data_IF_482416071766
#
_entry.id   IF_482416071766
#
_cell.length_a   1.000
_cell.length_b   1.000
_cell.length_c   1.000
_cell.angle_alpha   90.00
_cell.angle_beta   90.00
_cell.angle_gamma   90.00
#
_symmetry.space_group_name_H-M   'P 1'
#
loop_
_entity.id
_entity.type
_entity.pdbx_description
1 polymer ?
#
# COMPACT_ATOMS: atom_id res chain seq x y z
N UNK A 1 2.76 -30.52 -21.36
CA UNK A 1 2.24 -28.73 -21.03
C UNK A 1 2.38 -28.55 -19.98
N UNK A 2 3.53 -27.27 -19.71
CA UNK A 2 4.58 -26.93 -18.05
C UNK A 2 3.23 -25.37 -18.62
N UNK A 3 2.94 -25.49 -17.54
CA UNK A 3 1.58 -23.98 -17.03
C UNK A 3 2.33 -23.55 -15.79
N UNK A 4 2.23 -22.00 -15.56
CA UNK A 4 2.69 -21.74 -14.36
C UNK A 4 0.97 -20.61 -14.20
N UNK A 5 0.63 -20.68 -12.85
CA UNK A 5 -0.01 -19.69 -12.33
C UNK A 5 1.03 -18.29 -11.47
N UNK A 6 0.38 -17.39 -11.42
CA UNK A 6 0.78 -16.03 -11.28
C UNK A 6 -0.62 -15.45 -10.24
N UNK A 7 -0.55 -15.11 -8.67
CA UNK A 7 -1.50 -14.91 -8.14
C UNK A 7 -1.02 -13.53 -7.42
N UNK A 8 -1.42 -12.78 -7.40
CA UNK A 8 -1.36 -11.29 -6.55
C UNK A 8 -2.25 -10.89 -5.52
N UNK A 9 -1.80 -10.27 -4.40
CA UNK A 9 -2.81 -9.72 -3.11
C UNK A 9 -2.20 -7.99 -2.97
N UNK A 10 -3.00 -7.01 -3.25
CA UNK A 10 -2.90 -5.66 -2.81
C UNK A 10 -2.64 -5.50 -1.64
N UNK A 11 -1.79 -4.29 -1.08
CA UNK A 11 -2.35 -3.71 0.68
C UNK A 11 -3.18 -2.95 0.32
N UNK A 12 -4.38 -2.85 1.17
CA UNK A 12 -5.27 -1.65 0.95
C UNK A 12 -5.41 -1.41 2.30
N UNK A 13 -5.15 -0.07 2.92
CA UNK A 13 -5.65 0.66 4.09
C UNK A 13 -6.94 1.47 3.73
N UNK A 14 -7.94 0.94 3.95
CA UNK A 14 -9.53 1.34 3.56
C UNK A 14 -10.86 1.24 5.01
N UNK A 15 -11.62 2.16 5.17
CA UNK A 15 -12.65 2.16 5.87
C UNK A 15 -13.60 1.37 5.27
N UNK A 16 -14.25 0.72 5.70
CA UNK A 16 -15.55 -0.33 4.80
C UNK A 16 -16.76 -0.03 5.98
N UNK A 17 -17.39 0.81 5.63
CA UNK A 17 -18.50 0.98 6.73
C UNK A 17 -17.57 1.55 8.10
N UNK A 18 -18.08 0.82 9.10
CA UNK A 18 -17.81 0.25 10.83
C UNK A 18 -16.62 -0.09 10.71
N UNK A 19 -15.55 -0.72 9.91
CA UNK A 19 -14.72 -1.45 10.19
C UNK A 19 -13.25 -0.74 9.28
N UNK A 20 -12.53 -0.36 10.08
CA UNK A 20 -10.89 -0.71 9.54
C UNK A 20 -10.50 -1.37 9.20
N UNK A 21 -10.16 -1.57 7.08
CA UNK A 21 -8.86 -2.68 6.91
C UNK A 21 -8.17 -1.86 6.74
N UNK A 22 -6.66 -2.50 6.96
CA UNK A 22 -5.34 -2.68 7.26
C UNK A 22 -5.02 -3.83 6.95
N UNK A 23 -4.34 -4.27 5.49
CA UNK A 23 -3.97 -5.79 4.98
C UNK A 23 -3.98 -5.90 3.43
N UNK A 24 -3.60 -6.97 3.28
CA UNK A 24 -3.50 -7.66 2.01
C UNK A 24 -5.00 -8.47 1.57
N UNK A 25 -5.42 -7.76 0.68
CA UNK A 25 -6.34 -8.31 -0.16
C UNK A 25 -6.30 -9.77 0.06
N UNK A 26 -7.30 -10.75 -0.59
CA UNK A 26 -7.33 -11.94 -1.05
C UNK A 26 -6.50 -11.65 -2.27
N UNK A 27 -5.16 -13.27 -2.40
CA UNK A 27 -4.76 -13.62 -3.77
C UNK A 27 -5.60 -13.76 -5.05
N UNK A 28 -5.79 -13.11 -5.73
CA UNK A 28 -6.36 -12.77 -6.96
C UNK A 28 -5.32 -13.73 -8.05
N UNK A 29 -5.88 -14.59 -9.14
CA UNK A 29 -5.39 -14.53 -10.24
C UNK A 29 -5.00 -14.05 -11.43
N UNK A 30 -4.21 -13.10 -11.32
CA UNK A 30 -4.01 -12.33 -12.51
C UNK A 30 -3.19 -12.91 -13.93
N UNK A 31 -3.05 -13.99 -13.63
CA UNK A 31 -2.34 -14.62 -14.67
C UNK A 31 -1.86 -16.32 -14.95
N UNK A 32 -2.56 -17.09 -16.61
CA UNK A 32 -2.22 -18.38 -16.32
C UNK A 32 -1.90 -18.87 -18.15
N UNK A 33 -0.89 -19.28 -17.88
CA UNK A 33 -0.32 -19.20 -19.54
C UNK A 33 0.63 -20.93 -19.69
N UNK A 34 0.78 -21.65 -20.54
CA UNK A 34 1.12 -22.81 -20.99
C UNK A 34 2.11 -23.18 -21.48
N UNK A 35 3.00 -21.70 -21.22
CA UNK A 35 4.39 -20.94 -22.06
C UNK A 35 4.92 -20.67 -20.94
N UNK A 36 6.12 -20.96 -20.78
CA UNK A 36 8.05 -20.65 -19.96
C UNK A 36 7.70 -19.34 -20.04
N UNK A 37 6.97 -18.27 -19.32
CA UNK A 37 7.21 -17.22 -19.64
C UNK A 37 8.05 -16.74 -18.21
N UNK A 38 9.26 -15.93 -18.67
CA UNK A 38 10.49 -15.60 -17.61
C UNK A 38 10.31 -13.93 -16.87
N UNK A 39 8.87 -13.50 -17.64
CA UNK A 39 8.50 -12.14 -17.52
C UNK A 39 7.05 -12.01 -17.48
N UNK A 40 6.82 -11.06 -16.55
CA UNK A 40 5.19 -10.49 -16.83
C UNK A 40 5.11 -9.35 -16.47
N UNK A 41 4.38 -8.43 -16.95
CA UNK A 41 4.12 -7.05 -16.51
C UNK A 41 2.51 -6.57 -16.32
N UNK A 42 2.50 -6.25 -14.91
CA UNK A 42 1.23 -5.91 -14.34
C UNK A 42 0.87 -4.30 -14.25
N UNK A 43 -0.47 -3.59 -14.61
CA UNK A 43 -0.62 -2.25 -14.99
C UNK A 43 -1.49 -1.97 -14.26
N UNK A 44 -1.46 -0.33 -13.92
CA UNK A 44 -2.73 -0.28 -12.82
C UNK A 44 -2.75 -0.60 -11.59
N UNK A 45 -1.64 -0.70 -10.96
CA UNK A 45 -1.12 -1.06 -9.75
C UNK A 45 -1.42 0.47 -8.84
N UNK A 46 -1.73 0.48 -7.76
CA UNK A 46 -2.06 1.58 -6.72
C UNK A 46 -0.64 2.21 -6.79
N UNK A 47 -0.26 3.47 -7.17
CA UNK A 47 1.01 3.77 -6.26
C UNK A 47 1.81 4.45 -4.72
N UNK A 48 2.50 3.83 -4.35
CA UNK A 48 3.31 4.01 -3.21
C UNK A 48 2.53 2.71 -2.36
N UNK A 49 2.10 1.86 -2.84
CA UNK A 49 1.73 0.52 -2.23
C UNK A 49 2.32 -0.54 -1.83
N UNK A 50 2.20 -1.50 -1.26
CA UNK A 50 2.82 -2.63 -1.25
C UNK A 50 1.93 -3.38 -1.87
N UNK A 51 2.58 -4.76 -2.69
CA UNK A 51 2.02 -5.92 -3.37
C UNK A 51 2.46 -7.33 -2.93
N UNK A 52 1.77 -8.33 -2.74
CA UNK A 52 2.58 -9.35 -2.51
C UNK A 52 2.21 -10.69 -3.86
N UNK A 53 3.03 -10.92 -4.23
CA UNK A 53 3.09 -11.92 -5.46
C UNK A 53 3.23 -12.72 -5.31
N UNK A 54 2.93 -14.26 -5.98
CA UNK A 54 3.26 -15.86 -5.81
C UNK A 54 2.79 -16.05 -7.07
N UNK A 55 3.86 -17.14 -7.15
CA UNK A 55 4.40 -17.74 -8.80
C UNK A 55 4.08 -19.23 -8.70
N UNK A 56 3.56 -20.08 -9.20
CA UNK A 56 4.04 -21.48 -9.22
C UNK A 56 3.85 -22.24 -10.34
N UNK A 57 4.94 -22.92 -10.49
CA UNK A 57 4.70 -23.86 -12.01
C UNK A 57 3.87 -25.18 -12.00
N UNK A 58 3.11 -25.52 -13.02
CA UNK A 58 1.95 -26.36 -13.09
C UNK A 58 2.68 -26.94 -14.07
N UNK A 59 2.87 -28.74 -13.59
CA UNK A 59 3.49 -29.85 -14.16
C UNK A 59 2.39 -30.80 -14.66
N UNK A 60 2.57 -32.05 -15.67
CA UNK A 60 1.32 -32.87 -15.47
C UNK A 60 1.29 -34.07 -14.67
N UNK A 61 2.18 -33.98 -13.47
CA UNK A 61 2.65 -34.42 -12.53
C UNK A 61 1.60 -33.31 -11.17
N UNK A 62 1.92 -32.50 -11.61
CA UNK A 62 1.12 -31.29 -10.34
C UNK A 62 1.40 -30.51 -10.45
N UNK A 63 1.03 -29.26 -9.11
CA UNK A 63 1.73 -28.32 -8.85
C UNK A 63 3.33 -28.33 -7.96
N UNK A 64 3.94 -27.49 -8.74
CA UNK A 64 4.89 -27.01 -7.59
C UNK A 64 4.51 -26.07 -6.76
N UNK A 65 5.49 -26.03 -5.72
CA UNK A 65 5.68 -24.85 -4.72
C UNK A 65 5.38 -23.16 -4.83
N UNK A 66 4.74 -23.08 -4.44
CA UNK A 66 4.32 -21.20 -4.20
C UNK A 66 5.69 -20.73 -4.35
N UNK A 67 5.96 -19.77 -4.96
CA UNK A 67 7.50 -19.03 -4.84
C UNK A 67 6.27 -17.20 -4.56
N UNK A 68 7.21 -17.20 -3.40
CA UNK A 68 6.87 -15.49 -2.81
C UNK A 68 7.04 -14.31 -2.84
N UNK A 69 6.88 -13.19 -3.72
CA UNK A 69 7.42 -12.53 -3.71
C UNK A 69 6.92 -11.10 -3.27
N UNK A 70 7.64 -10.18 -2.30
CA UNK A 70 6.85 -8.86 -1.62
C UNK A 70 8.08 -7.57 -2.68
N UNK A 71 6.74 -6.45 -3.32
CA UNK A 71 7.17 -5.40 -4.11
C UNK A 71 6.36 -4.36 -3.54
N UNK A 72 7.10 -3.27 -3.32
CA UNK A 72 6.21 -1.74 -2.79
C UNK A 72 6.18 -1.15 -4.54
N UNK A 73 5.48 -1.00 -4.94
CA UNK A 73 5.46 0.48 -5.98
C UNK A 73 5.73 1.72 -5.48
N UNK A 74 6.34 2.31 -6.48
CA UNK A 74 7.07 3.84 -6.24
C UNK A 74 6.19 4.88 -6.29
N UNK A 75 6.46 5.54 -4.88
CA UNK A 75 5.67 6.44 -4.72
C UNK A 75 5.45 7.50 -6.30
N UNK A 76 4.11 7.80 -6.00
CA UNK A 76 3.74 8.88 -7.22
C UNK A 76 4.90 10.19 -7.48
N UNK A 77 5.13 10.41 -8.53
CA UNK A 77 6.12 11.44 -9.23
C UNK A 77 5.07 12.88 -8.18
N UNK A 78 6.23 13.08 -7.51
CA UNK A 78 5.34 14.34 -6.37
C UNK A 78 5.19 14.86 -7.64
N UNK A 79 3.74 16.04 -7.89
CA UNK A 79 3.52 16.60 -8.57
C UNK A 79 3.99 17.91 -7.59
N UNK A 80 4.55 18.98 -8.60
CA UNK A 80 5.32 20.14 -7.66
C UNK A 80 4.48 20.65 -7.50
N UNK A 81 4.10 21.27 -5.83
CA UNK A 81 2.99 21.45 -5.87
C UNK A 81 3.61 23.07 -5.55
N UNK A 82 3.20 24.14 -6.67
CA UNK A 82 3.44 25.33 -6.40
C UNK A 82 3.15 25.63 -4.98
N UNK A 83 3.77 26.18 -4.34
CA UNK A 83 3.89 26.67 -2.80
C UNK A 83 2.52 27.08 -2.58
N UNK A 84 1.59 27.06 -1.92
CA UNK A 84 0.30 27.62 -1.69
C UNK A 84 1.00 28.46 -0.97
N UNK A 85 0.60 30.08 -1.29
CA UNK A 85 1.20 30.97 -0.08
C UNK A 85 0.31 30.81 0.60
N UNK A 86 0.79 29.81 1.79
CA UNK A 86 0.27 29.72 3.24
C UNK A 86 0.49 31.07 3.61
N UNK A 87 -0.79 31.88 3.96
CA UNK A 87 -0.74 32.79 4.97
C UNK A 87 -0.43 32.13 6.47
N UNK A 88 1.39 32.43 7.12
CA UNK A 88 2.05 31.87 8.58
C UNK A 88 1.23 32.59 9.47
N UNK A 89 0.05 32.95 9.74
CA UNK A 89 -0.64 33.25 11.06
C UNK A 89 -1.66 32.33 11.61
N UNK A 90 -1.56 31.03 10.72
CA UNK A 90 -2.65 30.19 11.88
C UNK A 90 -1.75 28.80 12.66
N UNK A 91 0.14 29.16 12.63
CA UNK A 91 1.09 28.24 13.35
C UNK A 91 1.76 29.04 13.86
N UNK A 92 1.02 29.88 14.88
CA UNK A 92 1.62 30.40 16.35
C UNK A 92 0.85 30.36 17.05
N UNK A 93 1.22 28.95 17.51
CA UNK A 93 0.95 28.62 19.25
C UNK A 93 2.00 28.98 19.84
N UNK A 94 1.12 30.40 20.77
CA UNK A 94 2.17 31.00 21.58
C UNK A 94 2.54 30.33 22.60
N UNK A 95 3.96 30.61 23.36
CA UNK A 95 4.31 29.49 24.34
C UNK A 95 3.38 30.33 25.51
N UNK A 96 2.76 31.27 25.64
CA UNK A 96 1.98 31.57 26.46
C UNK A 96 0.60 30.97 26.56
N UNK A 97 -0.01 30.19 25.44
CA UNK A 97 -1.45 29.04 25.45
C UNK A 97 -0.53 27.99 26.26
N UNK A 98 0.57 27.71 26.55
CA UNK A 98 0.95 26.43 27.04
C UNK A 98 0.83 26.69 28.67
N UNK A 99 0.90 27.86 28.98
CA UNK A 99 0.90 28.00 30.65
C UNK A 99 -0.12 27.49 31.32
N UNK A 100 0.04 26.43 32.18
CA UNK A 100 -2.03 26.28 33.24
C UNK A 100 -1.89 27.27 34.04
N UNK A 101 -2.94 28.02 33.56
CA UNK A 101 -3.83 28.83 34.92
C UNK A 101 -3.81 28.61 36.38
N UNK A 102 -2.89 27.71 36.81
CA UNK A 102 -3.10 27.66 38.33
C UNK A 102 -3.31 29.08 39.01
N UNK A 103 -4.79 29.40 38.70
CA UNK A 103 -5.13 30.68 39.99
C UNK A 103 -5.32 29.80 40.98
N UNK A 104 -4.72 29.83 42.17
CA UNK A 104 -4.83 29.27 43.94
C UNK A 104 -5.33 30.85 44.25
N UNK A 105 -6.07 31.26 44.36
CA UNK A 105 -6.96 32.22 45.09
C UNK A 105 -6.16 32.30 46.93
N UNK A 106 -6.09 33.59 47.22
CA UNK A 106 -7.19 34.15 48.61
C UNK A 106 -6.06 33.69 49.63
N UNK A 107 -5.70 35.01 50.71
CA UNK A 107 -5.17 35.33 52.07
C UNK A 107 -3.84 36.58 51.97
#
# INVERSE_FOLDING_TARGET
IYAYEVEMAIYDVVWEGNRFFDGYRAFEKVHKASSSITTATFTGLQTDSKVKLRIRAQSYSGFGEWNELVVSTLPPLSKQVDALPLPRKWLQVDVADLVPLHVLEVG
#
